data_IF_092188262663
#
_entry.id   IF_092188262663
#
_cell.length_a   1.000
_cell.length_b   1.000
_cell.length_c   1.000
_cell.angle_alpha   90.00
_cell.angle_beta   90.00
_cell.angle_gamma   90.00
#
_symmetry.space_group_name_H-M   'P 1'
#
loop_
_entity.id
_entity.type
_entity.pdbx_description
1 polymer ?
#
# COMPACT_ATOMS: atom_id res chain seq x y z
N UNK A 1 16.46 8.78 -59.71
CA UNK A 1 16.53 10.32 -58.82
C UNK A 1 15.20 10.67 -58.34
N UNK A 2 14.28 10.45 -58.34
CA UNK A 2 12.99 10.78 -57.77
C UNK A 2 12.59 10.07 -56.91
N UNK A 3 12.36 8.45 -56.81
CA UNK A 3 12.62 7.81 -55.64
C UNK A 3 13.11 7.90 -54.87
N UNK A 4 14.41 8.32 -54.73
CA UNK A 4 15.43 8.44 -53.51
C UNK A 4 14.91 10.01 -52.78
N UNK A 5 14.53 11.00 -53.68
CA UNK A 5 13.70 12.45 -52.76
C UNK A 5 13.04 11.86 -51.96
N UNK A 6 12.07 11.34 -52.59
CA UNK A 6 10.82 10.36 -52.11
C UNK A 6 10.67 9.84 -50.21
N UNK A 7 12.00 8.80 -50.19
CA UNK A 7 12.59 7.96 -49.10
C UNK A 7 13.05 9.34 -48.25
N UNK A 8 14.06 9.83 -48.76
CA UNK A 8 14.69 11.14 -47.73
C UNK A 8 13.05 11.71 -47.26
N UNK A 9 12.53 12.57 -47.97
CA UNK A 9 11.42 13.41 -47.17
C UNK A 9 10.70 12.18 -45.89
N UNK A 10 10.26 11.29 -46.75
CA UNK A 10 9.57 10.48 -45.91
C UNK A 10 9.76 9.84 -44.31
N UNK A 11 11.67 9.65 -44.35
CA UNK A 11 12.49 9.73 -43.54
C UNK A 11 12.62 10.71 -41.95
N UNK A 12 12.43 12.06 -43.04
CA UNK A 12 12.59 13.49 -42.18
C UNK A 12 11.50 13.47 -41.41
N UNK A 13 10.21 13.48 -42.18
CA UNK A 13 9.27 13.66 -41.44
C UNK A 13 8.78 12.71 -40.21
N UNK A 14 9.39 11.05 -40.52
CA UNK A 14 9.19 10.45 -39.17
C UNK A 14 10.08 10.60 -38.10
N UNK A 15 11.03 11.57 -38.19
CA UNK A 15 12.34 11.69 -37.45
C UNK A 15 11.83 13.25 -36.60
N UNK A 16 11.04 13.81 -37.32
CA UNK A 16 10.82 15.16 -36.80
C UNK A 16 9.50 14.78 -35.82
N UNK A 17 8.59 13.88 -36.25
CA UNK A 17 7.58 13.57 -35.85
C UNK A 17 8.19 12.74 -34.27
N UNK A 18 8.79 11.71 -34.62
CA UNK A 18 9.04 11.17 -33.28
C UNK A 18 9.72 12.28 -32.03
N UNK A 19 10.81 13.03 -32.93
CA UNK A 19 11.53 13.79 -31.29
C UNK A 19 10.63 14.83 -31.11
N UNK A 20 9.32 15.33 -31.73
CA UNK A 20 8.31 15.99 -31.02
C UNK A 20 7.79 15.13 -30.19
N UNK A 21 7.07 14.14 -30.76
CA UNK A 21 6.22 13.40 -29.10
C UNK A 21 7.28 13.11 -28.36
N UNK A 22 8.68 13.03 -28.28
CA UNK A 22 9.90 12.48 -27.12
C UNK A 22 9.66 13.74 -25.99
N UNK A 23 9.77 15.20 -26.93
CA UNK A 23 9.98 15.91 -26.14
C UNK A 23 8.43 16.42 -25.42
N UNK A 24 7.45 16.34 -26.17
CA UNK A 24 6.25 16.23 -25.44
C UNK A 24 6.09 15.23 -24.15
N UNK A 25 6.11 13.63 -23.94
CA UNK A 25 6.94 12.94 -23.03
C UNK A 25 7.50 13.94 -22.08
N UNK A 26 9.16 13.70 -22.42
CA UNK A 26 9.95 14.40 -21.02
C UNK A 26 9.37 15.98 -20.45
N UNK A 27 8.94 17.08 -21.09
CA UNK A 27 8.26 18.00 -20.73
C UNK A 27 7.02 17.48 -19.95
N UNK A 28 6.12 16.62 -20.44
CA UNK A 28 5.31 15.91 -19.17
C UNK A 28 5.50 15.59 -17.90
N UNK A 29 6.74 14.56 -17.96
CA UNK A 29 6.80 14.46 -17.22
C UNK A 29 7.90 15.29 -16.05
N UNK A 30 8.23 16.10 -16.14
CA UNK A 30 8.53 17.15 -15.80
C UNK A 30 7.41 18.42 -14.65
N UNK A 31 6.40 18.61 -15.66
CA UNK A 31 5.25 19.56 -15.27
C UNK A 31 4.10 18.69 -15.35
N UNK A 32 3.87 17.69 -14.74
CA UNK A 32 3.21 17.17 -14.18
C UNK A 32 1.50 17.13 -15.12
N UNK A 33 1.85 16.90 -16.60
CA UNK A 33 0.50 17.36 -17.80
C UNK A 33 0.18 16.06 -18.25
N UNK A 34 -0.76 14.95 -17.19
CA UNK A 34 -1.02 13.84 -18.04
C UNK A 34 -0.98 13.73 -19.14
N UNK A 35 -0.27 12.73 -20.02
CA UNK A 35 -0.50 12.12 -21.07
C UNK A 35 -1.85 11.10 -21.52
N UNK A 36 -2.69 11.45 -22.04
CA UNK A 36 -4.01 10.74 -22.40
C UNK A 36 -3.76 10.28 -23.53
N UNK A 37 -2.64 9.45 -23.87
CA UNK A 37 -3.13 8.72 -25.04
C UNK A 37 -1.74 7.91 -25.36
N UNK A 38 -1.61 6.94 -23.96
CA UNK A 38 -0.75 5.83 -24.61
C UNK A 38 -1.22 4.27 -23.19
N UNK A 39 -2.05 4.20 -23.44
CA UNK A 39 -2.78 3.28 -22.00
C UNK A 39 -3.10 2.09 -22.98
N UNK A 40 -1.88 1.40 -23.53
CA UNK A 40 -2.48 -0.11 -24.07
C UNK A 40 -1.37 -1.20 -24.04
N UNK A 41 -0.05 -1.07 -23.25
CA UNK A 41 0.43 -2.45 -23.28
C UNK A 41 0.78 -2.46 -21.52
N UNK A 42 0.45 -3.21 -20.65
CA UNK A 42 1.47 -4.08 -20.17
C UNK A 42 0.40 -3.12 -18.35
N UNK A 43 -0.63 -3.94 -18.18
CA UNK A 43 -1.48 -3.79 -16.73
C UNK A 43 -1.63 -2.94 -16.06
N UNK A 44 -3.12 -2.51 -15.37
CA UNK A 44 -3.53 -1.54 -14.99
C UNK A 44 -3.14 -1.25 -13.57
N UNK A 45 -2.17 -0.53 -13.11
CA UNK A 45 -2.05 -0.03 -11.82
C UNK A 45 -3.17 0.88 -12.35
N UNK A 46 -4.68 1.05 -12.23
CA UNK A 46 -5.52 2.06 -12.59
C UNK A 46 -4.98 3.65 -11.83
N UNK A 47 -4.11 4.31 -12.66
CA UNK A 47 -3.99 5.35 -11.89
C UNK A 47 -5.58 5.82 -12.52
N UNK A 48 -6.57 5.96 -11.92
CA UNK A 48 -7.54 6.18 -11.56
C UNK A 48 -7.50 8.26 -12.05
N UNK A 49 -8.29 8.16 -13.11
CA UNK A 49 -8.21 9.80 -12.56
C UNK A 49 -9.13 10.37 -12.22
N UNK A 50 -8.61 10.60 -10.76
CA UNK A 50 -9.67 10.92 -9.38
C UNK A 50 -10.46 12.71 -10.10
N UNK A 51 -12.00 11.97 -10.22
CA UNK A 51 -12.66 12.96 -10.67
C UNK A 51 -13.61 13.13 -9.42
N UNK A 52 -13.18 14.72 -9.11
CA UNK A 52 -12.74 15.83 -9.42
C UNK A 52 -11.06 15.77 -8.87
N UNK A 53 -10.69 16.44 -9.25
CA UNK A 53 -8.82 16.24 -9.37
C UNK A 53 -8.63 16.82 -8.06
N UNK A 54 -7.81 16.34 -7.74
CA UNK A 54 -6.57 16.10 -6.07
C UNK A 54 -5.84 17.70 -6.13
N UNK A 55 -5.91 18.17 -4.90
CA UNK A 55 -5.06 19.58 -5.18
C UNK A 55 -3.50 18.78 -4.66
N UNK A 56 -3.01 19.62 -4.68
CA UNK A 56 -1.24 19.74 -4.56
C UNK A 56 -0.55 18.92 -3.50
N UNK A 57 -1.46 18.52 -2.71
CA UNK A 57 -1.33 18.13 -1.50
C UNK A 57 -1.80 16.32 -0.99
N UNK A 58 -2.24 16.32 -1.98
CA UNK A 58 -3.22 15.13 -1.96
C UNK A 58 -3.22 14.25 -3.10
N UNK A 59 -3.25 12.93 -2.74
CA UNK A 59 -2.59 11.46 -3.78
C UNK A 59 -3.99 11.10 -4.38
N UNK A 60 -4.39 10.69 -5.15
CA UNK A 60 -5.47 9.83 -5.97
C UNK A 60 -5.46 8.63 -5.32
N UNK A 61 -6.79 8.20 -4.50
CA UNK A 61 -7.10 7.04 -4.42
C UNK A 61 -8.28 6.74 -4.79
N UNK A 62 -8.76 6.32 -6.00
CA UNK A 62 -9.62 5.72 -7.08
C UNK A 62 -10.69 6.84 -7.01
N UNK A 63 -11.53 7.25 -6.68
CA UNK A 63 -12.30 8.33 -6.73
C UNK A 63 -12.13 9.20 -5.82
N UNK A 64 -11.56 9.06 -4.84
CA UNK A 64 -10.90 9.54 -3.48
C UNK A 64 -9.79 10.74 -3.77
N UNK A 65 -9.80 11.91 -3.11
CA UNK A 65 -8.24 12.05 -2.86
C UNK A 65 -7.81 12.54 -1.20
N UNK A 66 -6.43 11.84 -1.15
CA UNK A 66 -6.01 11.24 0.10
C UNK A 66 -5.27 12.36 0.42
N UNK A 67 -4.99 12.84 1.54
CA UNK A 67 -4.16 14.00 2.11
C UNK A 67 -2.76 13.32 2.31
N UNK A 68 -1.69 13.82 1.81
CA UNK A 68 -0.13 14.01 2.09
C UNK A 68 0.37 12.74 3.08
N UNK A 69 -0.41 13.00 4.14
CA UNK A 69 -0.07 12.11 5.25
C UNK A 69 -1.15 10.82 5.14
N UNK A 70 -1.78 10.67 4.45
CA UNK A 70 -2.31 9.66 4.24
C UNK A 70 -2.39 8.34 3.72
N UNK A 71 -2.69 6.95 4.01
CA UNK A 71 -2.60 6.21 2.74
C UNK A 71 -3.58 5.73 2.51
N UNK A 72 -3.43 5.15 0.88
CA UNK A 72 -4.20 5.05 -0.01
C UNK A 72 -4.24 3.60 0.08
N UNK A 73 -5.83 2.86 0.35
CA UNK A 73 -6.42 1.64 0.04
C UNK A 73 -7.18 1.57 -1.33
N UNK A 74 -5.95 1.34 -1.91
CA UNK A 74 -6.74 1.21 -3.65
C UNK A 74 -7.87 -0.08 -3.43
N UNK A 75 -7.74 -0.66 -3.19
CA UNK A 75 -9.39 -2.11 -3.29
C UNK A 75 -10.33 -1.41 -2.49
N UNK A 76 -10.47 0.09 -2.03
CA UNK A 76 -11.63 -0.14 -1.21
C UNK A 76 -11.95 1.54 -1.18
N UNK A 77 -10.72 2.62 -2.14
CA UNK A 77 -10.98 3.68 -2.62
C UNK A 77 -11.04 4.62 -1.18
N UNK A 78 -10.26 4.15 -0.43
CA UNK A 78 -10.90 4.67 1.02
C UNK A 78 -9.11 5.46 1.43
N UNK A 79 -8.97 6.38 2.06
CA UNK A 79 -7.93 7.13 2.89
C UNK A 79 -7.91 6.88 4.18
N UNK A 80 -6.78 6.24 4.78
CA UNK A 80 -6.39 5.89 6.02
C UNK A 80 -5.14 7.16 6.70
N UNK A 81 -5.07 7.04 7.95
CA UNK A 81 -4.76 8.03 8.66
C UNK A 81 -3.46 8.05 8.41
N UNK A 82 -2.28 9.24 9.26
CA UNK A 82 -0.94 8.31 8.81
C UNK A 82 0.04 7.66 9.86
N UNK A 83 -0.76 7.20 10.43
CA UNK A 83 -0.16 5.95 12.01
C UNK A 83 -0.96 4.84 11.11
N UNK A 84 -2.34 4.97 9.91
CA UNK A 84 -2.51 3.54 9.82
C UNK A 84 -2.10 3.07 8.48
N UNK A 85 -2.34 1.89 8.21
CA UNK A 85 -2.27 0.69 7.33
C UNK A 85 -3.35 0.30 6.58
N UNK A 86 -3.68 0.07 5.32
CA UNK A 86 -4.43 -1.05 4.91
C UNK A 86 -4.49 -2.35 5.10
N UNK A 87 -5.55 -2.94 5.64
CA UNK A 87 -5.66 -4.29 6.32
C UNK A 87 -6.69 -4.95 5.59
N UNK A 88 -6.06 -6.05 5.02
CA UNK A 88 -7.31 -7.38 3.79
C UNK A 88 -8.08 -6.31 3.17
N UNK A 89 -9.61 -6.39 2.91
CA UNK A 89 -10.74 -6.50 1.84
C UNK A 89 -10.68 -4.35 2.89
N UNK A 90 -10.97 -4.02 3.87
CA UNK A 90 -11.77 -3.10 4.01
C UNK A 90 -11.37 -2.12 5.32
N UNK A 91 -10.23 -2.04 5.90
CA UNK A 91 -10.06 -1.36 7.08
C UNK A 91 -8.85 -1.25 7.10
N UNK A 92 -8.46 0.61 7.68
CA UNK A 92 -7.46 1.45 8.07
C UNK A 92 -7.42 0.76 9.38
N UNK A 93 -6.19 0.00 9.95
CA UNK A 93 -5.44 -0.41 11.10
C UNK A 93 -4.22 0.21 11.21
N UNK A 94 -3.75 0.57 12.77
CA UNK A 94 -2.31 0.26 13.47
C UNK A 94 -1.41 -0.52 12.74
N UNK A 95 -2.17 -1.66 13.09
CA UNK A 95 -1.22 -3.24 12.88
C UNK A 95 -2.40 -4.01 12.16
N UNK A 96 -1.67 -4.72 11.14
CA UNK A 96 -2.53 -5.92 10.21
C UNK A 96 -2.16 -6.80 10.99
N UNK A 97 -2.91 -7.74 11.19
CA UNK A 97 -3.34 -9.27 11.80
C UNK A 97 -3.54 -10.24 11.43
N UNK A 98 -3.04 -11.25 11.23
CA UNK A 98 -3.85 -12.85 10.77
C UNK A 98 -3.83 -12.96 9.17
N UNK A 99 -2.70 -12.60 8.99
CA UNK A 99 -3.25 -12.15 6.82
C UNK A 99 -4.00 -10.73 6.34
N UNK A 100 -4.08 -9.93 7.52
CA UNK A 100 -4.78 -8.90 7.21
C UNK A 100 -6.27 -8.69 7.49
N UNK A 101 -6.97 -9.72 8.05
CA UNK A 101 -8.12 -9.97 8.44
C UNK A 101 -8.34 -9.28 9.60
N UNK A 102 -7.78 -9.23 10.78
CA UNK A 102 -7.40 -8.11 11.66
C UNK A 102 -6.96 -7.27 12.34
N UNK A 103 -7.61 -5.97 12.66
CA UNK A 103 -7.17 -4.83 12.79
C UNK A 103 -6.85 -4.88 14.57
N UNK A 104 -5.61 -3.89 14.41
CA UNK A 104 -5.24 -3.49 16.32
C UNK A 104 -4.61 -2.18 16.18
N UNK A 105 -4.95 -1.61 16.94
CA UNK A 105 -4.56 -0.75 17.35
C UNK A 105 -2.75 -0.10 17.09
N UNK A 106 -2.09 0.90 17.41
CA UNK A 106 -1.21 1.21 17.18
C UNK A 106 0.27 0.57 18.18
N UNK A 107 -0.89 0.78 19.35
CA UNK A 107 0.65 0.43 20.54
C UNK A 107 0.11 -1.24 20.54
N UNK A 108 -0.23 -2.09 20.00
CA UNK A 108 -1.12 -3.59 19.65
C UNK A 108 0.19 -4.26 18.72
N UNK A 109 0.39 -5.13 19.42
CA UNK A 109 1.50 -6.31 18.89
C UNK A 109 -0.11 -7.70 18.19
N UNK A 110 0.70 -8.15 16.79
CA UNK A 110 -0.07 -9.20 16.70
C UNK A 110 0.24 -11.01 16.79
N UNK A 111 -0.92 -11.24 17.48
CA UNK A 111 -0.63 -12.57 18.21
C UNK A 111 -1.72 -13.54 17.23
N UNK A 112 -1.26 -14.42 16.33
CA UNK A 112 -1.92 -14.78 15.30
C UNK A 112 -3.24 -14.00 15.01
N UNK A 113 -4.36 -14.37 15.65
CA UNK A 113 -5.87 -13.70 14.85
C UNK A 113 -6.24 -12.49 16.38
N UNK A 114 -5.51 -12.48 16.92
CA UNK A 114 -5.64 -11.24 18.29
C UNK A 114 -4.74 -9.95 18.32
N UNK A 115 -5.02 -9.00 18.86
CA UNK A 115 -4.45 -7.52 19.22
C UNK A 115 -3.69 -8.16 20.53
N UNK A 116 -2.49 -8.34 21.05
CA UNK A 116 -1.91 -7.95 22.45
C UNK A 116 -1.47 -6.59 22.68
N UNK A 117 -2.11 -6.17 24.02
CA UNK A 117 -1.52 -4.74 24.10
C UNK A 117 -0.19 -4.30 24.37
N UNK A 118 0.51 -3.05 24.59
CA UNK A 118 1.77 -2.82 24.37
C UNK A 118 2.48 -3.35 25.44
N UNK A 119 2.50 -3.46 26.92
CA UNK A 119 2.30 -4.41 27.78
C UNK A 119 2.49 -6.05 27.58
N UNK A 120 1.55 -6.83 27.08
CA UNK A 120 1.11 -7.88 26.88
C UNK A 120 2.26 -8.82 25.97
N UNK A 121 2.84 -9.96 26.13
CA UNK A 121 3.36 -11.00 25.09
C UNK A 121 2.73 -11.87 24.50
N UNK A 122 2.96 -12.02 23.16
CA UNK A 122 2.34 -13.20 22.18
C UNK A 122 2.65 -14.25 22.78
N UNK A 123 1.64 -15.12 22.58
CA UNK A 123 1.72 -16.90 23.55
C UNK A 123 0.96 -17.59 22.82
N UNK A 124 1.68 -17.73 21.68
CA UNK A 124 0.40 -18.32 20.37
C UNK A 124 -0.62 -18.00 19.62
N UNK A 125 -1.96 -17.79 20.19
CA UNK A 125 -3.39 -17.27 20.03
C UNK A 125 -3.33 -16.47 21.00
N UNK A 126 -2.46 -16.14 22.46
CA UNK A 126 -3.39 -15.86 23.58
C UNK A 126 -2.17 -14.74 23.82
N UNK A 127 -2.46 -13.61 24.48
CA UNK A 127 -2.19 -12.64 24.73
C UNK A 127 -1.41 -12.64 26.21
N UNK A 128 -0.43 -12.74 27.10
CA UNK A 128 -0.26 -12.58 28.60
C UNK A 128 0.11 -11.50 28.85
N UNK A 129 -0.36 -11.46 29.96
CA UNK A 129 0.32 -9.93 30.64
C UNK A 129 1.58 -10.05 31.15
N UNK A 130 1.86 -8.82 31.57
CA UNK A 130 3.20 -8.51 31.30
C UNK A 130 4.33 -9.22 33.04
N UNK A 131 2.77 -9.34 33.55
CA UNK A 131 3.34 -10.43 34.74
C UNK A 131 3.76 -12.19 34.76
N UNK A 132 3.07 -12.21 33.23
CA UNK A 132 2.67 -13.88 33.01
C UNK A 132 3.79 -13.98 32.23
N UNK A 133 3.68 -15.29 31.92
CA UNK A 133 5.30 -16.36 31.39
C UNK A 133 4.34 -16.65 30.29
N UNK A 134 4.80 -16.96 29.13
CA UNK A 134 4.12 -17.82 27.86
C UNK A 134 4.56 -19.49 28.24
N UNK A 135 3.62 -20.34 28.40
CA UNK A 135 4.25 -21.58 28.37
C UNK A 135 2.82 -22.18 27.40
N UNK A 136 3.90 -22.56 26.11
CA UNK A 136 3.00 -23.26 24.50
C UNK A 136 1.76 -22.02 24.45
N UNK A 137 0.79 -22.15 24.72
CA UNK A 137 -0.36 -21.42 24.08
C UNK A 137 -1.12 -20.62 25.43
N UNK A 138 -0.25 -20.87 26.96
CA UNK A 138 -1.11 -20.98 28.54
C UNK A 138 -0.57 -19.14 28.59
N UNK A 139 -0.98 -18.59 29.60
CA UNK A 139 -0.68 -17.47 30.12
C UNK A 139 -0.43 -17.92 31.85
N UNK A 140 1.18 -18.70 31.95
CA UNK A 140 1.14 -18.73 33.40
C UNK A 140 1.87 -17.72 34.02
N UNK A 141 1.35 -17.53 35.77
CA UNK A 141 1.15 -16.27 36.57
C UNK A 141 2.87 -16.81 37.10
N UNK A 142 3.74 -15.81 37.28
CA UNK A 142 5.38 -15.65 37.42
C UNK A 142 5.84 -16.82 38.56
N UNK A 143 4.59 -17.27 39.60
CA UNK A 143 4.45 -18.20 40.46
C UNK A 143 4.48 -19.73 40.18
N UNK A 144 4.09 -19.75 38.92
CA UNK A 144 3.74 -21.06 38.29
C UNK A 144 5.08 -21.36 37.42
N UNK A 145 5.07 -22.77 37.22
CA UNK A 145 6.13 -23.20 36.12
C UNK A 145 5.86 -24.02 35.34
N UNK A 146 6.06 -23.33 34.21
CA UNK A 146 5.85 -24.20 32.59
C UNK A 146 6.67 -25.52 32.60
N UNK A 147 5.32 -27.02 33.07
CA UNK A 147 6.19 -28.45 32.81
C UNK A 147 6.20 -28.38 31.50
N UNK A 148 7.27 -29.75 30.96
CA UNK A 148 7.36 -30.06 29.95
C UNK A 148 5.83 -30.50 29.15
N UNK A 149 4.74 -31.00 29.73
CA UNK A 149 3.58 -30.71 28.95
C UNK A 149 2.71 -29.49 28.73
N UNK A 150 3.66 -28.47 28.87
CA UNK A 150 2.83 -27.29 28.55
C UNK A 150 1.45 -26.73 29.97
N UNK A 151 2.05 -27.16 31.01
CA UNK A 151 0.70 -27.14 31.50
C UNK A 151 1.45 -25.80 32.73
N UNK A 152 0.81 -25.20 33.65
CA UNK A 152 1.71 -24.24 34.19
C UNK A 152 0.80 -24.57 35.96
N UNK A 153 1.98 -25.47 36.83
CA UNK A 153 1.70 -25.98 37.78
C UNK A 153 2.52 -25.41 38.67
#
# INVERSE_FOLDING_TARGET
MKKFAFILIFTIVVINNFIATAIALRYNRNNGINPSLTDNLMTPVRRQACNPPCNTNQTCCGSLCCGAAQTCCVGQNRCCGPTQTCCGESICCGACCGNGTYCCGLTQTCCGSTCCGPAQTCCGSTCCGPTQTCCRNTCCSLTQTCNSSGVCV
#
